data_IF_822315357973
#
_entry.id   IF_822315357973
#
_cell.length_a   1.000
_cell.length_b   1.000
_cell.length_c   1.000
_cell.angle_alpha   90.00
_cell.angle_beta   90.00
_cell.angle_gamma   90.00
#
_symmetry.space_group_name_H-M   'P 1'
#
loop_
_entity.id
_entity.type
_entity.pdbx_description
1 polymer ?
#
# COMPACT_ATOMS: atom_id res chain seq x y z
N UNK A 1 -22.75 -8.79 19.59
CA UNK A 1 -22.30 -8.54 17.98
C UNK A 1 -21.66 -10.11 17.77
N UNK A 2 -22.00 -10.41 16.53
CA UNK A 2 -21.18 -11.91 16.44
C UNK A 2 -20.34 -11.45 15.15
N UNK A 3 -18.71 -11.36 15.80
CA UNK A 3 -17.81 -11.34 14.79
C UNK A 3 -17.30 -12.69 13.39
N UNK A 4 -17.50 -12.14 12.50
CA UNK A 4 -17.51 -13.00 10.96
C UNK A 4 -16.39 -12.97 10.41
N UNK A 5 -15.70 -13.56 9.66
CA UNK A 5 -14.34 -13.66 8.68
C UNK A 5 -14.77 -13.03 7.62
N UNK A 6 -14.82 -12.32 7.00
CA UNK A 6 -15.05 -11.01 5.42
C UNK A 6 -14.19 -11.63 4.36
N UNK A 7 -12.63 -11.40 4.71
CA UNK A 7 -11.68 -12.74 3.98
C UNK A 7 -10.67 -12.74 4.42
N UNK A 8 -10.45 -13.88 3.98
CA UNK A 8 -9.08 -14.97 4.50
C UNK A 8 -8.22 -14.80 2.98
N UNK A 9 -6.63 -15.68 3.35
CA UNK A 9 -5.75 -15.89 2.21
C UNK A 9 -6.25 -16.39 1.27
N UNK A 10 -6.91 -17.52 1.52
CA UNK A 10 -7.35 -18.57 0.43
C UNK A 10 -8.57 -18.60 -0.03
N UNK A 11 -9.24 -17.33 0.14
CA UNK A 11 -10.84 -16.64 -0.52
C UNK A 11 -9.95 -16.64 -2.13
N UNK A 12 -10.71 -16.99 -3.12
CA UNK A 12 -10.87 -16.71 -4.06
C UNK A 12 -10.75 -15.65 -4.57
N UNK A 13 -9.98 -14.61 -5.73
CA UNK A 13 -10.38 -13.40 -6.07
C UNK A 13 -11.38 -13.71 -7.21
N UNK A 14 -12.82 -12.90 -7.68
CA UNK A 14 -13.37 -12.72 -8.76
C UNK A 14 -13.14 -12.40 -9.67
N UNK A 15 -11.53 -12.22 -9.91
CA UNK A 15 -11.26 -11.42 -11.40
C UNK A 15 -9.68 -11.95 -11.23
N UNK A 16 -9.51 -13.65 -10.90
CA UNK A 16 -7.64 -13.88 -10.83
C UNK A 16 -6.61 -13.48 -11.87
N UNK A 17 -5.44 -13.21 -12.19
CA UNK A 17 -4.57 -13.12 -12.56
C UNK A 17 -3.29 -14.28 -12.50
N UNK A 18 -2.34 -14.33 -13.49
CA UNK A 18 -1.36 -15.38 -13.25
C UNK A 18 -0.51 -15.11 -12.42
N UNK A 19 -0.39 -13.83 -11.55
CA UNK A 19 0.18 -13.71 -10.36
C UNK A 19 -0.56 -14.36 -9.41
N UNK A 20 -1.88 -13.84 -9.07
CA UNK A 20 -2.73 -14.28 -8.00
C UNK A 20 -3.99 -14.48 -8.45
N UNK A 21 -4.36 -15.79 -7.66
CA UNK A 21 -5.94 -16.73 -7.67
C UNK A 21 -6.53 -16.10 -6.35
N UNK A 22 -5.95 -16.01 -5.30
CA UNK A 22 -6.58 -16.26 -4.09
C UNK A 22 -5.82 -14.70 -3.34
N UNK A 23 -6.67 -14.03 -2.69
CA UNK A 23 -6.62 -12.64 -1.77
C UNK A 23 -5.10 -12.55 -1.14
N UNK A 24 -4.66 -13.88 -0.27
CA UNK A 24 -3.34 -13.66 0.24
C UNK A 24 -2.06 -14.33 0.07
N UNK A 25 -2.58 -14.79 -1.39
CA UNK A 25 -1.48 -15.71 -1.74
C UNK A 25 -1.05 -15.26 -3.41
N UNK A 26 0.42 -15.51 -3.59
CA UNK A 26 0.93 -15.72 -5.16
C UNK A 26 0.40 -17.16 -5.52
N UNK A 27 0.46 -17.55 -6.94
CA UNK A 27 0.33 -18.63 -7.75
C UNK A 27 1.77 -19.33 -7.84
N UNK A 28 2.84 -19.32 -6.57
CA UNK A 28 4.21 -19.60 -6.60
C UNK A 28 4.21 -21.18 -5.94
N UNK A 29 2.97 -22.16 -5.48
CA UNK A 29 2.82 -23.20 -4.67
C UNK A 29 1.52 -22.96 -4.11
N UNK A 30 1.44 -24.12 -3.22
CA UNK A 30 0.12 -24.66 -2.25
C UNK A 30 -0.13 -23.44 -1.48
N UNK A 31 -1.34 -23.10 -1.11
CA UNK A 31 -1.85 -22.34 -0.03
C UNK A 31 -1.26 -22.78 1.25
N UNK A 32 -0.76 -24.30 1.31
CA UNK A 32 -0.06 -24.85 2.94
C UNK A 32 0.64 -25.94 2.25
N UNK A 33 2.11 -26.08 3.40
CA UNK A 33 2.50 -27.67 2.92
C UNK A 33 1.83 -28.65 2.50
N UNK A 34 2.64 -29.80 1.54
CA UNK A 34 1.88 -30.72 1.24
C UNK A 34 2.50 -31.63 2.24
N UNK A 35 1.68 -32.97 2.90
CA UNK A 35 2.50 -33.84 3.72
C UNK A 35 3.73 -34.30 3.50
N UNK A 36 4.50 -34.19 4.50
CA UNK A 36 5.78 -34.35 4.55
C UNK A 36 6.76 -33.78 3.85
N UNK A 37 6.84 -32.47 2.76
CA UNK A 37 7.33 -31.54 2.33
C UNK A 37 7.80 -30.71 3.57
N UNK A 38 9.24 -30.32 3.08
CA UNK A 38 9.97 -29.93 3.84
C UNK A 38 10.89 -28.65 3.32
N UNK A 39 10.86 -27.12 3.95
CA UNK A 39 11.76 -25.99 3.65
C UNK A 39 13.35 -26.57 3.08
N UNK A 40 13.85 -25.63 2.12
CA UNK A 40 14.86 -26.27 1.88
C UNK A 40 15.48 -24.78 0.92
N UNK A 41 16.80 -24.32 1.05
CA UNK A 41 17.07 -23.09 0.78
C UNK A 41 16.72 -22.87 -1.36
N UNK A 42 16.20 -23.60 -1.20
CA UNK A 42 16.25 -23.83 -2.89
C UNK A 42 14.37 -24.57 -3.01
N UNK A 43 13.95 -24.89 -2.17
CA UNK A 43 12.49 -25.18 -2.17
C UNK A 43 11.58 -24.54 -1.09
N UNK A 44 10.53 -23.75 -1.89
CA UNK A 44 9.08 -23.20 -1.12
C UNK A 44 8.53 -24.20 -0.63
N UNK A 45 7.77 -24.50 0.29
CA UNK A 45 6.66 -25.61 0.37
C UNK A 45 5.38 -25.25 0.30
N UNK A 46 5.14 -23.77 0.70
CA UNK A 46 3.91 -22.45 0.43
C UNK A 46 4.27 -21.77 -0.29
N UNK A 47 2.60 -21.72 -1.12
CA UNK A 47 2.44 -20.24 -2.04
C UNK A 47 3.45 -18.67 -1.38
N UNK A 48 3.97 -17.88 -1.70
CA UNK A 48 4.31 -17.11 -0.93
C UNK A 48 3.15 -15.80 -0.47
N UNK A 49 3.50 -15.75 0.95
CA UNK A 49 2.48 -14.86 1.76
C UNK A 49 2.51 -13.48 1.20
N UNK A 50 1.31 -12.58 0.63
CA UNK A 50 1.10 -11.45 0.07
C UNK A 50 0.92 -10.49 0.79
N UNK A 51 0.42 -10.52 2.06
CA UNK A 51 0.27 -10.07 3.40
C UNK A 51 -0.11 -8.28 3.14
N UNK A 52 -1.57 -8.09 3.15
CA UNK A 52 -2.32 -6.73 3.18
C UNK A 52 -1.85 -6.18 4.32
N UNK A 53 -1.26 -4.85 3.99
CA UNK A 53 -0.54 -4.49 5.13
C UNK A 53 -2.17 -3.00 5.92
N UNK A 54 -2.53 -2.46 4.85
CA UNK A 54 -3.23 -1.12 5.51
C UNK A 54 -4.42 -1.10 5.09
N UNK A 55 -5.54 -1.25 5.81
CA UNK A 55 -7.05 -1.18 5.31
C UNK A 55 -7.35 0.58 5.15
N UNK A 56 -7.79 1.22 3.72
CA UNK A 56 -8.39 1.57 3.73
C UNK A 56 -10.12 1.64 3.66
N UNK A 57 -10.69 1.84 4.60
CA UNK A 57 -12.46 2.11 4.16
C UNK A 57 -13.12 2.74 3.67
N UNK A 58 -13.97 2.51 2.94
CA UNK A 58 -14.76 3.52 1.77
C UNK A 58 -16.11 3.20 2.00
N UNK A 59 -17.01 4.03 1.90
CA UNK A 59 -18.74 3.67 2.01
C UNK A 59 -18.80 4.56 0.11
N UNK A 60 -18.74 3.86 -0.77
CA UNK A 60 -19.39 4.52 -1.93
C UNK A 60 -20.53 3.65 -2.71
N UNK A 61 -20.90 4.83 -3.39
CA UNK A 61 -22.08 4.41 -4.45
C UNK A 61 -21.79 3.89 -5.30
N UNK A 62 -22.74 3.12 -6.38
CA UNK A 62 -22.45 2.75 -7.73
C UNK A 62 -21.52 2.47 -8.23
N UNK A 63 -20.67 1.56 -7.33
CA UNK A 63 -19.29 1.00 -8.04
C UNK A 63 -19.70 -0.25 -8.67
N UNK A 64 -18.70 -0.89 -9.51
CA UNK A 64 -18.45 -1.86 -10.26
C UNK A 64 -17.43 -2.70 -10.06
N UNK A 65 -17.74 -3.86 -10.66
CA UNK A 65 -16.21 -4.76 -10.40
C UNK A 65 -16.28 -6.06 -11.65
N UNK A 66 -15.60 -6.88 -11.05
CA UNK A 66 -15.66 -8.08 -12.26
C UNK A 66 -16.59 -8.25 -13.30
N UNK A 67 -17.61 -8.37 -12.14
CA UNK A 67 -19.42 -8.71 -13.12
C UNK A 67 -19.74 -7.40 -13.29
N UNK A 68 -20.14 -7.23 -14.22
CA UNK A 68 -20.89 -5.80 -14.70
C UNK A 68 -22.55 -5.89 -14.75
N UNK A 69 -22.98 -6.97 -14.05
CA UNK A 69 -24.36 -6.99 -13.88
C UNK A 69 -24.41 -7.43 -11.94
N UNK A 70 -23.24 -7.33 -11.06
CA UNK A 70 -23.45 -7.79 -9.68
C UNK A 70 -23.83 -6.50 -9.16
N UNK A 71 -24.77 -6.41 -8.24
CA UNK A 71 -24.75 -4.93 -6.86
C UNK A 71 -23.78 -5.22 -6.27
N UNK A 72 -22.62 -4.44 -5.96
CA UNK A 72 -21.36 -4.17 -5.41
C UNK A 72 -21.85 -3.54 -4.03
N UNK A 73 -23.18 -3.33 -3.83
CA UNK A 73 -23.77 -2.31 -2.31
C UNK A 73 -22.54 -1.26 -2.41
N UNK A 74 -22.61 -1.08 -0.97
CA UNK A 74 -21.87 0.28 -0.64
C UNK A 74 -20.44 0.20 -0.05
N UNK A 75 -20.10 -0.94 1.05
CA UNK A 75 -18.93 -0.67 1.84
C UNK A 75 -18.04 -1.57 1.31
N UNK A 76 -16.69 -1.15 1.25
CA UNK A 76 -15.06 -1.57 0.76
C UNK A 76 -14.14 -1.01 1.45
N UNK A 77 -13.18 -2.49 1.65
CA UNK A 77 -11.98 -1.97 2.19
C UNK A 77 -10.40 -2.08 0.99
N UNK A 78 -9.69 -1.23 0.58
CA UNK A 78 -8.82 -0.82 -0.23
C UNK A 78 -7.58 -1.64 0.15
N UNK A 79 -6.64 -2.54 -0.09
CA UNK A 79 -5.47 -2.86 0.51
C UNK A 79 -4.82 -2.84 -0.63
N UNK A 80 -3.02 -2.67 -0.24
CA UNK A 80 -1.42 -2.96 -1.41
C UNK A 80 -1.30 -4.42 -0.30
N UNK A 81 -0.67 -5.21 -1.31
CA UNK A 81 -0.09 -5.96 -0.78
C UNK A 81 1.65 -5.88 -0.74
N UNK A 82 1.93 -6.19 0.10
CA UNK A 82 3.62 -5.89 0.79
C UNK A 82 4.38 -7.15 0.49
N UNK A 83 4.70 -8.68 0.16
CA UNK A 83 4.83 -9.49 0.39
C UNK A 83 5.32 -10.70 -0.99
N UNK A 84 4.61 -9.82 -2.00
CA UNK A 84 4.63 -10.54 -2.98
C UNK A 84 5.94 -10.97 -3.39
N UNK A 85 5.79 -12.35 -4.34
CA UNK A 85 7.11 -13.02 -5.07
C UNK A 85 7.93 -11.99 -6.18
N UNK A 86 9.10 -11.96 -5.91
CA UNK A 86 9.63 -10.75 -6.76
C UNK A 86 9.40 -9.94 -6.51
N UNK A 87 9.11 -9.83 -5.01
CA UNK A 87 8.94 -7.81 -4.70
C UNK A 87 7.75 -7.24 -5.73
N UNK A 88 6.71 -7.83 -6.06
CA UNK A 88 5.55 -7.63 -7.17
C UNK A 88 4.39 -7.52 -6.18
N UNK A 89 3.95 -6.38 -5.90
CA UNK A 89 2.75 -6.17 -5.18
C UNK A 89 1.54 -6.40 -6.11
N UNK A 90 0.17 -6.25 -5.24
CA UNK A 90 -0.74 -5.72 -6.30
C UNK A 90 -1.94 -4.98 -5.05
N UNK A 91 -2.98 -4.20 -6.08
CA UNK A 91 -4.39 -3.66 -4.92
C UNK A 91 -5.46 -4.94 -5.11
N UNK A 92 -5.78 -4.80 -4.29
CA UNK A 92 -7.15 -5.55 -3.69
C UNK A 92 -7.98 -4.66 -3.21
N UNK A 93 -9.71 -4.69 -3.81
CA UNK A 93 -10.72 -4.33 -2.74
C UNK A 93 -11.64 -5.68 -2.52
N UNK A 94 -11.59 -5.24 -1.28
CA UNK A 94 -12.88 -6.42 -0.02
C UNK A 94 -14.05 -5.28 -0.49
N UNK A 95 -14.94 -5.80 -1.14
CA UNK A 95 -16.75 -5.79 -0.90
C UNK A 95 -17.07 -6.53 0.71
N UNK A 96 -17.80 -5.54 1.25
CA UNK A 96 -18.36 -6.53 2.75
C UNK A 96 -19.77 -6.55 2.70
N UNK A 97 -20.20 -6.12 1.90
CA UNK A 97 -21.92 -6.34 1.06
C UNK A 97 -22.15 -7.40 0.06
N UNK A 98 -20.57 -8.36 -0.85
CA UNK A 98 -21.49 -8.83 -1.50
C UNK A 98 -21.09 -10.58 -0.86
N UNK A 99 -21.15 -11.43 -1.86
CA UNK A 99 -21.48 -12.98 -1.67
C UNK A 99 -19.88 -13.29 -1.79
N UNK A 100 -19.51 -14.77 -1.15
CA UNK A 100 -18.39 -14.95 -1.42
C UNK A 100 -17.49 -15.04 -2.77
N UNK A 101 -18.28 -15.22 -4.03
CA UNK A 101 -17.37 -14.88 -5.37
C UNK A 101 -17.41 -13.85 -5.40
N UNK A 102 -18.24 -12.54 -5.17
CA UNK A 102 -17.48 -11.43 -5.54
C UNK A 102 -17.08 -10.32 -4.52
N UNK A 103 -16.82 -10.96 -3.28
CA UNK A 103 -16.13 -10.49 -2.13
C UNK A 103 -15.09 -10.13 -2.69
N UNK A 104 -13.58 -10.51 -3.37
CA UNK A 104 -12.35 -10.01 -3.46
C UNK A 104 -12.04 -9.65 -4.69
N UNK A 105 -12.04 -8.38 -5.08
CA UNK A 105 -11.60 -8.27 -6.48
C UNK A 105 -10.32 -7.59 -6.53
N UNK A 106 -9.04 -8.01 -7.82
CA UNK A 106 -8.21 -7.70 -7.82
C UNK A 106 -8.39 -6.32 -8.81
N UNK A 107 -7.87 -5.28 -8.08
CA UNK A 107 -7.87 -4.00 -8.84
C UNK A 107 -6.56 -3.72 -10.06
N UNK A 108 -5.54 -4.28 -9.44
CA UNK A 108 -4.55 -4.07 -10.63
C UNK A 108 -3.34 -5.00 -10.14
N UNK A 109 -2.19 -5.15 -10.65
CA UNK A 109 -1.06 -5.96 -10.44
C UNK A 109 0.03 -4.94 -11.45
N UNK A 110 -0.40 -4.19 -12.43
CA UNK A 110 0.87 -3.00 -12.94
C UNK A 110 -0.21 -1.49 -13.14
N UNK A 111 1.10 -0.48 -13.29
CA UNK A 111 0.66 0.13 -13.55
C UNK A 111 0.14 0.52 -15.32
N UNK A 112 -0.44 2.06 -15.31
CA UNK A 112 -0.65 2.32 -16.88
C UNK A 112 0.14 2.33 -17.70
N UNK A 113 1.94 2.09 -17.39
CA UNK A 113 2.48 1.72 -18.46
C UNK A 113 3.75 0.29 -18.19
N UNK A 114 2.30 -0.77 -17.76
CA UNK A 114 2.34 -2.06 -17.76
C UNK A 114 3.74 -2.64 -16.97
N UNK A 115 4.30 -1.57 -16.32
CA UNK A 115 5.24 -1.43 -15.04
C UNK A 115 4.60 -2.62 -14.16
N UNK A 116 5.15 -3.42 -13.25
CA UNK A 116 4.65 -3.96 -12.23
C UNK A 116 4.85 -3.56 -10.74
N UNK A 117 3.57 -3.78 -10.02
CA UNK A 117 3.30 -2.25 -9.03
C UNK A 117 4.54 -2.97 -8.20
N UNK A 118 4.96 -1.86 -7.10
CA UNK A 118 6.10 -2.56 -6.26
C UNK A 118 5.04 -3.34 -5.29
N UNK A 119 5.82 -3.87 -3.94
CA UNK A 119 4.82 -3.57 -2.63
C UNK A 119 4.56 -2.80 -2.26
N UNK A 120 3.36 -3.02 -1.65
CA UNK A 120 2.25 -1.55 -1.11
C UNK A 120 2.10 -2.19 0.45
N UNK A 121 3.12 -0.80 1.38
CA UNK A 121 2.69 -0.76 2.90
C UNK A 121 1.15 -0.01 3.20
N UNK A 122 1.68 1.61 2.87
CA UNK A 122 0.49 2.44 3.37
C UNK A 122 -0.57 3.01 2.00
N UNK A 123 -1.75 2.37 2.61
CA UNK A 123 -2.76 3.18 1.82
C UNK A 123 -4.15 4.45 2.40
N UNK A 124 -4.55 5.38 1.41
CA UNK A 124 -5.52 6.47 2.37
C UNK A 124 -6.27 6.21 0.42
N UNK A 125 -7.30 7.18 1.07
CA UNK A 125 -8.35 7.71 -0.16
C UNK A 125 -7.96 9.26 0.17
N UNK A 126 -7.79 9.51 -1.19
CA UNK A 126 -7.92 11.14 -1.21
C UNK A 126 -8.78 12.12 -1.77
N UNK A 127 -9.86 12.21 -1.25
CA UNK A 127 -11.23 12.84 -1.47
C UNK A 127 -11.06 13.98 -2.23
N UNK A 128 -10.30 14.81 -2.56
CA UNK A 128 -10.32 16.40 -3.40
C UNK A 128 -10.14 15.63 -4.79
N UNK A 129 -9.21 14.83 -5.35
CA UNK A 129 -8.84 13.91 -6.66
C UNK A 129 -10.18 12.46 -7.12
N UNK A 130 -10.51 12.36 -5.70
CA UNK A 130 -11.11 10.63 -6.11
C UNK A 130 -10.34 9.61 -6.58
N UNK A 131 -9.02 9.70 -5.41
CA UNK A 131 -8.10 8.53 -5.43
C UNK A 131 -7.78 8.03 -4.87
N UNK A 132 -7.17 6.84 -4.70
CA UNK A 132 -6.80 5.73 -3.77
C UNK A 132 -4.89 6.42 -3.75
N UNK A 133 -4.24 6.50 -2.69
CA UNK A 133 -2.55 6.12 -2.92
C UNK A 133 -2.58 5.08 -2.04
N UNK A 134 -1.47 5.21 -2.46
CA UNK A 134 -0.43 3.45 -2.19
C UNK A 134 0.77 4.38 -1.64
N UNK A 135 1.90 3.66 -0.78
CA UNK A 135 2.98 3.87 -0.76
C UNK A 135 4.13 2.77 -1.12
N UNK A 136 5.26 2.39 -0.77
CA UNK A 136 5.90 1.39 -1.12
C UNK A 136 7.32 1.84 -0.20
N UNK A 137 7.77 1.09 0.63
CA UNK A 137 8.74 0.78 1.10
C UNK A 137 10.38 0.83 0.44
N UNK A 138 10.37 1.10 -0.46
CA UNK A 138 11.54 0.59 -0.85
C UNK A 138 12.86 1.72 -1.20
N UNK A 139 12.91 2.16 -0.15
CA UNK A 139 14.49 3.65 -0.06
C UNK A 139 14.33 4.45 -0.75
N UNK A 140 15.54 4.63 -1.97
CA UNK A 140 15.00 5.61 -3.08
C UNK A 140 14.42 4.99 -3.94
N UNK A 141 13.73 3.91 -4.20
CA UNK A 141 12.72 3.31 -4.74
C UNK A 141 11.76 3.46 -4.84
N UNK A 142 11.43 3.68 -3.46
CA UNK A 142 10.21 3.71 -3.09
C UNK A 142 9.42 4.51 -3.99
N UNK A 143 7.83 3.86 -4.07
CA UNK A 143 7.19 4.76 -5.23
C UNK A 143 5.84 5.36 -4.25
N UNK A 144 5.35 6.50 -4.71
CA UNK A 144 3.83 6.72 -4.40
C UNK A 144 2.84 6.88 -5.02
N UNK A 145 1.85 5.96 -5.17
CA UNK A 145 0.90 5.62 -6.58
C UNK A 145 0.11 6.25 -6.37
N UNK A 146 -1.05 6.90 -7.35
CA UNK A 146 -2.16 6.95 -7.18
C UNK A 146 -2.95 6.19 -8.53
N UNK A 147 -4.14 5.49 -7.62
CA UNK A 147 -5.28 4.36 -8.16
C UNK A 147 -6.61 5.02 -8.56
N UNK A 148 -7.63 4.53 -9.66
CA UNK A 148 -9.22 4.69 -9.66
C UNK A 148 -9.80 3.51 -8.71
N UNK A 149 -10.78 4.19 -8.90
CA UNK A 149 -11.95 3.01 -8.07
C UNK A 149 -12.62 2.10 -8.84
N UNK A 150 -12.10 2.23 -10.27
CA UNK A 150 -12.67 1.32 -11.08
C UNK A 150 -12.06 0.48 -11.70
N UNK A 151 -12.49 -0.87 -12.30
CA UNK A 151 -11.80 -2.38 -12.03
C UNK A 151 -11.77 -2.52 -13.74
N UNK A 152 -10.56 -2.81 -14.45
CA UNK A 152 -9.48 -2.80 -13.68
C UNK A 152 -8.80 -1.18 -13.32
N UNK A 153 -8.45 -1.10 -12.37
CA UNK A 153 -7.99 0.38 -11.44
C UNK A 153 -6.58 0.79 -12.46
N UNK A 154 -7.04 1.74 -12.98
CA UNK A 154 -5.40 2.32 -13.59
C UNK A 154 -4.60 3.19 -12.50
N UNK A 155 -3.65 2.96 -12.81
CA UNK A 155 -2.45 2.81 -11.78
C UNK A 155 -1.46 4.34 -11.74
N UNK A 156 -1.04 4.67 -11.34
CA UNK A 156 0.37 5.74 -11.68
C UNK A 156 1.17 5.74 -10.94
N UNK A 157 2.39 6.03 -11.16
CA UNK A 157 3.55 6.25 -10.32
C UNK A 157 4.04 8.33 -10.20
N UNK A 158 3.47 8.96 -8.65
CA UNK A 158 3.37 10.23 -9.18
C UNK A 158 4.61 10.66 -7.39
N UNK A 159 5.46 9.69 -7.73
CA UNK A 159 6.69 9.87 -6.64
C UNK A 159 7.32 10.93 -7.49
N UNK A 160 7.49 11.23 -8.74
CA UNK A 160 7.85 12.23 -9.57
C UNK A 160 7.48 13.80 -8.28
N UNK A 161 6.69 13.55 -8.06
CA UNK A 161 6.03 14.74 -7.47
C UNK A 161 6.39 14.62 -6.01
N UNK A 162 6.05 13.33 -5.15
CA UNK A 162 5.79 13.64 -3.75
C UNK A 162 7.26 13.21 -3.14
N UNK A 163 7.81 12.76 -4.53
CA UNK A 163 9.60 12.50 -3.78
C UNK A 163 9.75 10.56 -3.61
N UNK A 164 10.95 10.44 -3.43
CA UNK A 164 11.23 9.01 -2.98
C UNK A 164 11.50 8.55 -1.64
N UNK A 165 11.06 8.14 -0.85
CA UNK A 165 12.05 7.25 0.36
C UNK A 165 10.76 6.09 1.06
N UNK A 166 11.53 5.60 1.82
CA UNK A 166 10.52 4.39 2.18
C UNK A 166 9.51 4.56 3.05
N UNK A 167 8.44 4.67 2.60
CA UNK A 167 7.19 5.50 2.88
C UNK A 167 6.13 4.42 3.23
N UNK A 168 5.87 3.95 4.46
CA UNK A 168 5.20 3.08 5.25
C UNK A 168 3.63 3.99 5.46
N UNK A 169 3.68 5.24 6.26
CA UNK A 169 2.25 5.82 6.22
C UNK A 169 1.93 7.08 5.18
N UNK A 170 0.58 7.12 4.66
CA UNK A 170 0.40 8.11 3.80
C UNK A 170 -1.20 8.46 4.60
N UNK A 171 -1.78 9.76 4.52
CA UNK A 171 -2.62 10.55 4.92
C UNK A 171 -2.76 11.77 4.61
N UNK A 172 -4.19 11.61 4.16
CA UNK A 172 -5.12 13.50 3.69
C UNK A 172 -5.31 13.76 4.87
N UNK A 173 -5.26 15.43 4.98
CA UNK A 173 -6.06 16.38 5.82
C UNK A 173 -6.79 16.84 5.09
N UNK A 174 -7.78 17.80 5.89
CA UNK A 174 -8.76 18.11 5.47
C UNK A 174 -9.13 19.52 4.54
N UNK A 175 -7.43 19.67 4.48
CA UNK A 175 -7.13 20.78 3.59
C UNK A 175 -6.65 20.62 2.17
N UNK A 176 -6.54 18.31 1.73
CA UNK A 176 -5.89 18.45 0.94
C UNK A 176 -4.15 18.30 1.14
N UNK A 177 -3.98 18.91 1.59
CA UNK A 177 -2.25 18.14 2.44
C UNK A 177 -2.54 16.88 2.49
N UNK A 178 -0.68 16.54 2.16
CA UNK A 178 -0.63 14.74 2.86
C UNK A 178 0.40 14.66 3.51
N UNK A 179 0.19 13.70 4.49
CA UNK A 179 1.32 13.61 5.48
C UNK A 179 2.19 12.24 5.49
N UNK A 180 3.19 11.76 4.96
CA UNK A 180 3.89 11.13 4.73
C UNK A 180 4.83 10.46 5.92
N UNK A 181 4.92 9.51 6.16
CA UNK A 181 5.71 8.62 7.38
C UNK A 181 6.85 7.90 6.43
N UNK A 182 8.13 7.99 6.66
CA UNK A 182 8.70 6.92 6.87
C UNK A 182 9.07 6.07 7.63
N UNK A 183 9.66 4.61 7.21
CA UNK A 183 10.11 3.79 8.02
C UNK A 183 11.28 2.60 7.62
N UNK A 184 12.14 4.07 7.43
CA UNK A 184 13.55 3.03 7.09
C UNK A 184 14.47 3.37 8.39
N UNK A 185 14.70 3.91 8.95
CA UNK A 185 15.33 4.03 9.69
C UNK A 185 16.73 4.36 9.12
N UNK A 186 17.98 4.47 10.21
CA UNK A 186 19.14 4.81 9.74
C UNK A 186 20.29 4.07 9.76
N UNK A 187 21.56 4.19 9.47
CA UNK A 187 23.00 2.66 9.52
C UNK A 187 22.90 2.32 10.53
N UNK A 188 22.55 0.57 10.62
CA UNK A 188 22.94 -0.26 11.60
C UNK A 188 23.95 0.11 12.69
N UNK A 189 23.88 -0.13 13.96
CA UNK A 189 24.71 -0.08 14.74
C UNK A 189 26.06 -0.60 14.91
N UNK A 190 27.62 -0.29 15.22
CA UNK A 190 28.88 -0.99 15.00
C UNK A 190 28.73 -2.02 16.36
N UNK A 191 27.99 -1.79 17.21
CA UNK A 191 28.47 -2.51 18.57
C UNK A 191 26.87 -3.30 18.47
N UNK A 192 26.22 -3.21 18.34
CA UNK A 192 24.96 -4.07 17.92
C UNK A 192 24.57 -3.56 16.46
N UNK A 193 24.40 -4.99 15.25
CA UNK A 193 24.13 -4.85 14.19
C UNK A 193 22.42 -4.24 13.86
N UNK A 194 21.59 -5.24 15.10
CA UNK A 194 20.07 -5.02 15.35
C UNK A 194 19.72 -3.95 15.50
N UNK A 195 20.37 -2.47 16.30
CA UNK A 195 19.86 -1.42 16.75
C UNK A 195 20.56 -0.55 15.01
N UNK A 196 19.24 0.04 15.00
CA UNK A 196 19.15 1.46 13.98
C UNK A 196 19.55 2.21 14.63
N UNK A 197 20.21 3.64 13.84
CA UNK A 197 20.19 4.65 14.48
C UNK A 197 19.04 5.30 14.08
N UNK A 198 18.12 6.20 14.59
CA UNK A 198 16.71 7.30 14.69
C UNK A 198 16.89 8.23 13.03
N UNK A 199 16.52 7.67 11.99
CA UNK A 199 16.67 8.50 10.98
C UNK A 199 15.33 8.53 9.92
N UNK A 200 14.30 8.29 10.38
CA UNK A 200 12.80 8.48 9.63
C UNK A 200 12.39 9.51 9.69
N UNK A 201 11.21 10.32 9.09
CA UNK A 201 10.81 11.45 8.97
C UNK A 201 9.23 11.47 8.60
N UNK A 202 8.66 12.55 9.24
CA UNK A 202 7.57 13.04 8.66
C UNK A 202 7.25 14.17 7.47
N UNK A 203 6.97 13.63 6.20
CA UNK A 203 6.80 14.94 5.34
C UNK A 203 5.25 15.14 5.56
N UNK A 204 5.25 17.17 4.90
CA UNK A 204 4.02 17.23 4.78
C UNK A 204 4.02 17.52 3.13
N UNK A 205 3.33 17.85 2.68
CA UNK A 205 3.04 18.02 1.19
C UNK A 205 1.77 19.26 0.67
N UNK A 206 1.81 19.81 0.27
CA UNK A 206 0.93 20.62 0.13
C UNK A 206 0.62 20.92 -2.14
N UNK A 207 -0.32 20.43 -2.08
CA UNK A 207 -0.64 20.29 -3.52
C UNK A 207 -0.55 21.91 -4.41
N UNK A 208 -0.15 21.99 -5.40
CA UNK A 208 -0.26 22.97 -6.29
C UNK A 208 -2.26 22.86 -6.11
N UNK A 209 -2.96 22.22 -6.88
CA UNK A 209 -4.04 21.97 -7.10
C UNK A 209 -4.53 20.34 -6.42
N UNK A 210 -5.19 20.62 -4.99
CA UNK A 210 -5.93 19.56 -4.58
C UNK A 210 -6.70 18.60 -5.34
N UNK A 211 -7.37 19.27 -6.50
CA UNK A 211 -7.84 18.53 -7.32
C UNK A 211 -7.07 17.42 -8.54
N UNK A 212 -5.77 17.58 -8.22
CA UNK A 212 -4.90 17.03 -9.32
C UNK A 212 -3.43 17.18 -8.50
N UNK A 213 -3.52 16.13 -8.13
CA UNK A 213 -2.11 16.47 -7.48
C UNK A 213 -0.93 16.36 -8.40
N UNK A 214 -1.14 16.35 -9.80
CA UNK A 214 -0.04 16.15 -10.64
C UNK A 214 0.34 17.32 -11.49
N UNK A 215 -0.75 19.26 -11.17
CA UNK A 215 -0.51 19.87 -11.18
C UNK A 215 0.44 20.58 -10.77
N UNK A 216 0.78 21.70 -11.24
CA UNK A 216 2.23 22.80 -10.81
C UNK A 216 2.77 22.62 -11.53
N UNK A 217 3.96 23.20 -10.89
CA UNK A 217 5.39 23.36 -11.81
C UNK A 217 6.13 22.58 -11.95
N UNK A 218 6.70 21.67 -12.92
CA UNK A 218 7.73 20.29 -12.79
C UNK A 218 8.76 20.83 -11.79
N UNK A 219 9.32 19.83 -10.59
CA UNK A 219 10.34 19.75 -9.82
C UNK A 219 11.08 20.32 -9.97
N UNK A 220 11.70 21.53 -10.00
CA UNK A 220 13.23 22.20 -9.47
C UNK A 220 13.35 20.87 -8.40
N UNK A 221 14.73 20.68 -8.82
CA UNK A 221 15.21 19.64 -7.87
C UNK A 221 15.11 19.97 -5.73
N UNK A 222 14.46 19.17 -5.36
CA UNK A 222 14.36 19.52 -3.84
C UNK A 222 15.75 20.21 -3.37
N UNK A 223 15.46 21.74 -3.34
CA UNK A 223 16.40 22.55 -2.49
C UNK A 223 16.21 22.19 -0.82
N UNK A 224 17.13 21.40 -0.20
CA UNK A 224 17.03 20.95 0.79
C UNK A 224 16.81 22.34 1.64
N UNK A 225 15.59 22.37 2.47
CA UNK A 225 15.00 23.46 2.87
C UNK A 225 15.89 23.29 4.54
N UNK A 226 16.84 24.42 4.66
CA UNK A 226 17.59 24.50 5.71
C UNK A 226 17.14 23.75 6.83
N UNK A 227 17.76 22.82 7.40
CA UNK A 227 17.29 22.26 8.59
C UNK A 227 17.40 23.98 9.81
N UNK A 228 16.36 24.29 9.97
CA UNK A 228 15.97 25.10 11.27
C UNK A 228 14.85 24.38 12.59
N UNK A 229 15.30 23.51 12.79
CA UNK A 229 14.37 22.76 14.00
C UNK A 229 15.52 22.40 14.89
N UNK A 230 16.09 23.43 15.52
CA UNK A 230 16.54 22.64 16.93
C UNK A 230 15.91 22.15 17.79
N UNK A 231 16.42 20.72 17.92
CA UNK A 231 15.34 19.80 18.65
C UNK A 231 14.77 20.22 20.18
N UNK A 232 13.77 20.68 19.95
CA UNK A 232 13.17 20.56 21.55
C UNK A 232 13.18 19.18 22.16
N UNK A 233 14.35 19.25 23.39
CA UNK A 233 14.66 18.19 23.71
C UNK A 233 13.44 18.22 25.08
N UNK A 234 12.50 17.10 25.00
CA UNK A 234 11.34 16.95 25.99
C UNK A 234 11.87 15.84 27.04
N UNK A 235 13.28 16.50 27.77
CA UNK A 235 13.40 15.65 29.25
C UNK A 235 12.61 15.77 30.18
N UNK A 236 11.99 14.76 30.63
CA UNK A 236 10.93 14.53 31.68
C UNK A 236 12.44 14.76 33.01
N UNK A 237 12.85 15.50 33.84
CA UNK A 237 13.51 15.67 34.79
C UNK A 237 12.92 15.00 36.20
N UNK A 238 13.14 13.73 36.23
CA UNK A 238 13.04 13.16 37.41
C UNK A 238 13.90 13.84 38.73
N UNK A 239 13.22 14.23 39.73
CA UNK A 239 14.34 15.00 41.04
C UNK A 239 14.72 13.84 41.83
N UNK A 240 15.68 13.99 42.11
CA UNK A 240 16.49 13.17 42.85
C UNK A 240 16.68 14.37 43.84
#
# INVERSE_FOLDING_TARGET
LIEAIVAQGSWKLENPSDLTSCYGYDNDGPAVPLPGDLPSAIHRVEATKTEPDKNTYLVLTNQHGADPNYDYGTHFLFQGHENGANHQGYITRINLDADGAHRVTLMATSDVNDQPLPTLDGSTWYPFSHRLLFTSESGSNASVLEATLDVPSSVEDISGILGRGGYEGIQADRFGRLIIVEDVGGKSGTTNPHAKQPNSFVYRFLPYNPSDLKAGPMPISPRRTRKTSTPTDYSSKRRG
#
